data_IF_937201038683
#
_entry.id   IF_937201038683
#
_cell.length_a   1.000
_cell.length_b   1.000
_cell.length_c   1.000
_cell.angle_alpha   90.00
_cell.angle_beta   90.00
_cell.angle_gamma   90.00
#
_symmetry.space_group_name_H-M   'P 1'
#
loop_
_entity.id
_entity.type
_entity.pdbx_description
1 polymer ?
#
# COMPACT_ATOMS: atom_id res chain seq x y z
N UNK A 1 23.80 -2.07 11.09
CA UNK A 1 22.77 -2.81 11.42
C UNK A 1 22.00 -1.69 12.45
N UNK A 2 20.83 -0.74 11.97
CA UNK A 2 19.95 -0.36 12.31
C UNK A 2 19.78 -0.73 13.73
N UNK A 3 19.45 -0.30 14.66
CA UNK A 3 19.21 0.06 16.08
C UNK A 3 17.48 0.40 16.26
N UNK A 4 16.88 -0.95 16.44
CA UNK A 4 15.50 -0.89 16.23
C UNK A 4 15.24 -0.18 17.56
N UNK A 5 14.33 0.57 17.63
CA UNK A 5 14.04 1.05 18.94
C UNK A 5 12.31 0.81 19.43
N UNK A 6 11.93 0.37 19.90
CA UNK A 6 10.25 -0.81 20.02
C UNK A 6 10.07 -0.08 21.39
N UNK A 7 10.65 0.35 22.25
CA UNK A 7 10.48 0.54 23.73
C UNK A 7 8.81 0.72 23.74
N UNK A 8 8.74 1.26 23.34
CA UNK A 8 6.73 2.02 23.23
C UNK A 8 6.16 0.97 23.73
N UNK A 9 6.15 0.32 22.05
CA UNK A 9 5.13 -0.64 21.11
C UNK A 9 5.16 -1.96 22.26
N UNK A 10 6.64 -2.30 23.29
CA UNK A 10 7.04 -3.34 24.33
C UNK A 10 6.29 -2.83 24.97
N UNK A 11 6.06 -2.36 25.62
CA UNK A 11 6.12 -1.44 26.99
C UNK A 11 4.01 -1.62 26.59
N UNK A 12 3.52 -1.11 25.75
CA UNK A 12 2.16 -1.01 24.97
C UNK A 12 1.80 -3.00 25.33
N UNK A 13 2.45 -3.48 24.60
CA UNK A 13 1.94 -4.54 24.59
C UNK A 13 2.03 -5.86 25.83
N UNK A 14 2.91 -5.41 26.88
CA UNK A 14 3.05 -6.19 27.68
C UNK A 14 1.72 -5.46 28.91
N UNK A 15 1.42 -4.00 28.60
CA UNK A 15 0.57 -4.02 29.55
C UNK A 15 -1.11 -4.59 28.72
N UNK A 16 -1.17 -4.83 27.67
CA UNK A 16 -2.55 -5.32 26.84
C UNK A 16 -2.40 -6.53 27.40
N UNK A 17 -1.52 -7.14 27.81
CA UNK A 17 -1.73 -8.46 28.66
C UNK A 17 -1.14 -8.89 29.93
N UNK A 18 -1.75 -7.52 31.12
CA UNK A 18 -1.66 -7.67 31.89
C UNK A 18 -0.49 -7.79 32.73
N UNK A 19 0.84 -7.87 32.11
CA UNK A 19 2.32 -8.69 32.79
C UNK A 19 3.03 -7.26 33.22
N UNK A 20 3.27 -7.88 34.56
CA UNK A 20 4.59 -6.62 35.05
C UNK A 20 5.89 -6.65 34.43
N UNK A 21 6.16 -5.81 34.46
CA UNK A 21 8.31 -5.75 34.26
C UNK A 21 8.72 -6.54 34.33
N UNK A 22 9.02 -7.15 35.82
CA UNK A 22 9.56 -7.89 36.44
C UNK A 22 9.32 -9.79 35.59
N UNK A 23 7.68 -9.79 35.48
CA UNK A 23 7.32 -10.74 34.95
C UNK A 23 7.68 -11.32 33.42
N UNK A 24 7.33 -10.06 32.67
CA UNK A 24 8.06 -10.38 31.02
C UNK A 24 9.73 -10.03 31.10
N UNK A 25 10.25 -9.53 31.82
CA UNK A 25 11.75 -9.81 32.07
C UNK A 25 12.37 -11.15 32.24
N UNK A 26 11.51 -12.03 33.64
CA UNK A 26 11.51 -13.49 33.74
C UNK A 26 11.40 -13.97 32.92
N UNK A 27 10.51 -14.23 31.55
CA UNK A 27 10.32 -15.04 30.46
C UNK A 27 11.18 -14.86 29.42
N UNK A 28 11.55 -13.11 29.37
CA UNK A 28 12.52 -12.92 28.33
C UNK A 28 13.86 -13.68 28.29
N UNK A 29 14.20 -14.05 30.06
CA UNK A 29 15.90 -14.18 30.35
C UNK A 29 16.82 -13.04 30.55
N UNK A 30 16.03 -12.07 30.69
CA UNK A 30 16.75 -10.71 30.68
C UNK A 30 16.47 -10.07 32.23
N UNK A 31 17.16 -9.13 32.50
CA UNK A 31 16.69 -8.37 34.13
C UNK A 31 16.06 -7.02 33.71
N UNK A 32 15.05 -7.12 34.74
CA UNK A 32 14.07 -6.24 34.81
C UNK A 32 14.73 -4.90 34.49
N UNK A 33 15.54 -4.12 35.00
CA UNK A 33 16.26 -2.83 34.36
C UNK A 33 16.71 -3.06 33.09
N UNK A 34 17.43 -4.24 32.68
CA UNK A 34 17.10 -3.98 31.33
C UNK A 34 16.24 -3.76 30.45
N UNK A 35 15.31 -4.27 30.95
CA UNK A 35 13.82 -4.34 30.00
C UNK A 35 13.10 -3.02 30.29
N UNK A 36 13.67 -2.20 31.09
CA UNK A 36 13.17 -0.47 32.04
C UNK A 36 13.94 0.18 30.50
N UNK A 37 15.37 -0.19 30.17
CA UNK A 37 15.63 0.71 29.47
C UNK A 37 15.25 0.20 27.84
N UNK A 38 14.87 -0.73 27.62
CA UNK A 38 14.13 -1.28 26.23
C UNK A 38 13.03 -0.33 26.16
N UNK A 39 12.04 -0.13 27.19
CA UNK A 39 10.68 0.45 27.52
C UNK A 39 10.63 1.77 27.11
N UNK A 40 11.76 2.28 27.79
CA UNK A 40 12.04 3.84 27.65
C UNK A 40 13.27 4.33 26.29
N UNK A 41 13.71 3.23 25.20
CA UNK A 41 13.95 3.21 23.87
C UNK A 41 15.89 4.17 24.47
N UNK A 42 16.06 3.62 25.64
CA UNK A 42 17.72 3.87 25.64
C UNK A 42 18.36 2.56 25.48
N UNK A 43 17.72 1.35 25.09
CA UNK A 43 18.44 0.36 24.49
C UNK A 43 17.52 -0.19 23.57
N UNK A 44 18.72 -0.61 22.40
CA UNK A 44 17.91 -0.96 21.32
C UNK A 44 17.65 -2.66 21.75
N UNK A 45 16.95 -3.10 20.77
CA UNK A 45 16.62 -4.49 20.62
C UNK A 45 17.17 -5.44 19.72
N UNK A 46 17.70 -6.40 20.40
CA UNK A 46 18.81 -7.47 19.86
C UNK A 46 17.64 -8.13 18.72
N UNK A 47 18.30 -9.09 17.31
CA UNK A 47 16.97 -9.63 16.66
C UNK A 47 16.80 -10.94 17.76
N UNK A 48 17.64 -11.45 17.89
CA UNK A 48 17.32 -12.61 19.07
C UNK A 48 16.02 -12.37 20.02
N UNK A 49 16.28 -11.20 20.79
CA UNK A 49 15.24 -10.95 21.81
C UNK A 49 13.72 -9.98 20.97
N UNK A 50 14.32 -9.91 19.91
CA UNK A 50 12.91 -9.44 18.97
C UNK A 50 12.19 -10.76 18.96
N UNK A 51 12.82 -11.63 18.32
CA UNK A 51 12.23 -12.95 18.47
C UNK A 51 11.39 -13.54 19.60
N UNK A 52 12.06 -13.30 20.64
CA UNK A 52 11.36 -14.08 21.77
C UNK A 52 10.16 -13.05 22.28
N UNK A 53 10.16 -11.96 22.09
CA UNK A 53 9.36 -11.19 22.30
C UNK A 53 8.33 -11.10 21.23
N UNK A 54 8.14 -11.38 20.17
CA UNK A 54 7.09 -11.95 19.45
C UNK A 54 6.21 -13.11 20.02
N UNK A 55 7.20 -14.19 20.58
CA UNK A 55 6.56 -15.48 20.51
C UNK A 55 6.02 -15.57 22.16
N UNK A 56 6.67 -15.25 22.67
CA UNK A 56 6.06 -14.44 24.66
C UNK A 56 5.00 -13.61 24.33
N UNK A 57 5.09 -12.58 23.77
CA UNK A 57 3.90 -11.62 23.38
C UNK A 57 2.53 -12.33 22.66
N UNK A 58 2.85 -13.23 22.02
CA UNK A 58 1.72 -13.69 20.87
C UNK A 58 1.44 -12.83 19.65
N UNK A 59 2.71 -12.06 19.31
CA UNK A 59 2.49 -11.01 18.51
C UNK A 59 3.39 -11.52 17.23
N UNK A 60 3.23 -10.77 16.10
CA UNK A 60 3.72 -10.82 15.00
C UNK A 60 5.07 -9.88 14.90
N UNK A 61 6.36 -10.22 14.24
CA UNK A 61 7.15 -9.51 14.20
C UNK A 61 7.15 -7.89 13.65
N UNK A 62 6.01 -8.34 12.81
CA UNK A 62 5.37 -6.67 11.93
C UNK A 62 5.00 -5.71 12.85
N UNK A 63 4.42 -5.92 13.92
CA UNK A 63 3.73 -4.84 15.28
C UNK A 63 5.16 -4.45 16.00
N UNK A 64 5.98 -5.53 16.06
CA UNK A 64 7.21 -5.07 16.76
C UNK A 64 8.34 -4.37 16.01
N UNK A 65 7.95 -4.22 14.93
CA UNK A 65 8.95 -3.49 13.08
C UNK A 65 8.40 -1.81 13.50
N UNK A 66 7.51 -1.49 14.24
CA UNK A 66 7.27 0.08 14.07
C UNK A 66 6.55 0.29 13.25
N UNK A 67 6.65 -0.85 12.25
CA UNK A 67 5.64 -0.18 10.91
C UNK A 67 4.37 0.15 10.59
N UNK A 68 3.66 -0.04 12.10
CA UNK A 68 2.39 0.62 11.50
C UNK A 68 2.10 2.13 12.62
N UNK A 69 3.25 1.95 13.81
CA UNK A 69 3.42 3.01 14.67
C UNK A 69 3.87 4.23 13.35
N UNK A 70 4.94 4.23 12.50
CA UNK A 70 5.37 4.99 11.70
C UNK A 70 4.50 5.95 10.53
N UNK A 71 3.47 4.74 10.09
CA UNK A 71 2.82 5.58 9.05
C UNK A 71 0.60 5.77 9.89
N UNK A 72 1.32 5.93 11.43
CA UNK A 72 0.51 6.40 12.37
C UNK A 72 1.05 7.83 12.75
N UNK A 73 2.49 7.96 12.83
CA UNK A 73 3.06 9.34 13.40
C UNK A 73 2.85 10.00 12.09
N UNK A 74 3.65 9.51 10.65
CA UNK A 74 3.07 10.54 9.84
C UNK A 74 2.08 11.21 9.08
N UNK A 75 0.49 10.03 9.62
CA UNK A 75 -0.51 10.61 9.79
C UNK A 75 -0.99 11.34 10.80
N UNK A 76 -0.88 11.33 11.94
CA UNK A 76 -0.83 12.32 13.02
C UNK A 76 0.09 13.61 12.64
N UNK A 77 0.87 13.76 12.34
CA UNK A 77 1.51 14.57 11.75
C UNK A 77 1.04 16.21 10.64
N UNK A 78 0.99 14.81 10.13
CA UNK A 78 0.18 15.48 9.00
C UNK A 78 -1.50 16.47 9.02
N UNK A 79 -1.72 15.40 9.92
CA UNK A 79 -3.72 16.19 10.30
C UNK A 79 -3.37 17.54 11.42
N UNK A 80 -2.35 17.10 12.33
CA UNK A 80 -2.02 18.17 13.28
C UNK A 80 -1.25 19.36 12.86
N UNK A 81 -0.75 19.38 11.96
CA UNK A 81 0.32 20.23 11.08
C UNK A 81 -0.89 20.69 10.41
N UNK A 82 -2.19 20.73 9.84
CA UNK A 82 -2.80 21.53 9.19
C UNK A 82 -2.79 23.55 9.44
N UNK A 83 -2.51 23.90 8.83
CA UNK A 83 -2.86 25.52 9.06
C UNK A 83 -4.13 25.77 9.30
N UNK A 84 -5.20 24.99 9.05
CA UNK A 84 -6.43 25.67 9.05
C UNK A 84 -7.20 24.54 10.53
N UNK A 85 -6.30 24.01 11.27
CA UNK A 85 -6.87 23.66 12.26
C UNK A 85 -6.21 24.96 13.22
N UNK A 86 -5.75 25.66 12.98
CA UNK A 86 -5.20 26.72 13.64
C UNK A 86 -4.53 25.94 15.25
N UNK A 87 -4.10 24.34 15.10
CA UNK A 87 -3.53 23.79 16.19
C UNK A 87 -2.15 24.57 16.69
N UNK A 88 -1.61 24.14 18.10
CA UNK A 88 -0.17 24.69 18.55
C UNK A 88 0.78 23.18 17.95
N UNK A 89 1.84 23.51 17.37
CA UNK A 89 2.82 22.63 17.00
C UNK A 89 2.89 21.78 17.94
N UNK A 90 2.82 20.03 17.40
CA UNK A 90 3.05 18.99 18.73
C UNK A 90 4.55 18.63 18.50
N UNK A 91 5.42 18.73 19.52
CA UNK A 91 6.28 17.80 19.51
C UNK A 91 6.46 16.46 19.06
N UNK A 92 7.55 16.17 17.48
CA UNK A 92 7.61 15.08 16.99
C UNK A 92 7.84 13.69 18.25
N UNK A 93 8.61 13.83 19.51
CA UNK A 93 8.66 12.87 20.47
C UNK A 93 7.14 12.54 21.63
N UNK A 94 6.23 13.48 21.16
CA UNK A 94 4.96 13.24 21.57
C UNK A 94 4.17 12.44 20.80
N UNK A 95 4.06 12.64 19.22
CA UNK A 95 3.68 12.19 18.03
C UNK A 95 4.08 10.82 18.13
N UNK A 96 5.09 10.47 18.46
CA UNK A 96 5.88 8.87 18.48
C UNK A 96 5.27 8.64 19.55
N UNK A 97 4.79 9.34 20.64
CA UNK A 97 4.43 8.56 21.86
C UNK A 97 2.88 8.25 21.56
N UNK A 98 2.21 9.17 21.11
CA UNK A 98 1.00 8.48 21.29
C UNK A 98 0.83 7.79 19.82
N UNK A 99 1.51 7.49 18.75
CA UNK A 99 1.37 6.46 17.72
C UNK A 99 1.83 5.13 18.61
N UNK A 100 3.39 5.49 19.28
CA UNK A 100 3.45 4.00 19.77
C UNK A 100 3.06 3.39 21.27
N UNK A 101 2.39 4.26 22.16
CA UNK A 101 1.52 3.85 22.91
C UNK A 101 0.13 4.43 22.87
N UNK A 102 -0.45 4.68 22.36
CA UNK A 102 -1.96 5.24 22.23
C UNK A 102 -2.35 4.34 20.84
N UNK A 103 -1.81 3.71 19.96
CA UNK A 103 -2.44 3.65 18.68
C UNK A 103 -3.85 3.57 18.12
N UNK A 104 -4.96 3.37 19.20
CA UNK A 104 -6.55 3.62 18.78
C UNK A 104 -6.75 5.08 18.89
N UNK A 105 -6.24 5.78 19.39
CA UNK A 105 -6.34 6.96 20.06
C UNK A 105 -5.87 7.99 18.49
N UNK A 106 -4.55 7.67 18.41
CA UNK A 106 -4.10 7.91 16.93
C UNK A 106 -4.62 7.71 16.00
N UNK A 107 -5.61 6.75 16.03
CA UNK A 107 -6.87 5.92 14.86
C UNK A 107 -7.80 6.90 14.88
N UNK A 108 -8.17 7.76 16.20
CA UNK A 108 -9.49 7.78 16.40
C UNK A 108 -8.90 9.52 15.87
N UNK A 109 -8.17 10.26 16.44
CA UNK A 109 -7.59 11.24 16.23
C UNK A 109 -7.56 11.56 14.17
N UNK A 110 -6.74 10.71 13.94
CA UNK A 110 -7.10 10.46 12.08
C UNK A 110 -8.69 10.59 11.59
N UNK A 111 -9.70 9.57 12.72
CA UNK A 111 -10.83 9.71 12.01
C UNK A 111 -11.56 10.67 12.05
N UNK A 112 -11.50 11.23 12.92
CA UNK A 112 -12.18 12.96 13.91
C UNK A 112 -11.74 13.92 12.22
N UNK A 113 -10.51 14.08 12.02
CA UNK A 113 -9.63 14.89 10.94
C UNK A 113 -9.65 14.99 9.81
N UNK A 114 -10.19 13.23 9.73
CA UNK A 114 -10.85 13.28 7.82
C UNK A 114 -12.14 13.45 7.63
N UNK A 115 -12.65 13.49 8.75
CA UNK A 115 -14.40 13.35 8.98
C UNK A 115 -14.40 14.85 8.96
N UNK A 116 -13.75 15.82 9.38
CA UNK A 116 -14.02 17.50 9.26
C UNK A 116 -13.21 17.78 7.64
N UNK A 117 -12.23 17.25 7.40
CA UNK A 117 -11.47 17.57 6.43
C UNK A 117 -13.02 17.28 5.38
N UNK A 118 -13.43 16.59 4.85
CA UNK A 118 -14.46 15.86 4.33
C UNK A 118 -16.03 17.38 4.39
N UNK A 119 -16.33 17.08 5.08
CA UNK A 119 -17.44 18.22 5.79
C UNK A 119 -16.87 19.68 5.62
N UNK A 120 -15.50 20.11 5.39
CA UNK A 120 -15.14 21.35 5.03
C UNK A 120 -14.79 21.69 3.26
N UNK A 121 -14.88 20.33 2.91
CA UNK A 121 -14.79 20.16 1.38
C UNK A 121 -15.98 20.39 0.75
N UNK A 122 -16.67 19.77 1.41
CA UNK A 122 -18.39 19.49 1.32
C UNK A 122 -19.12 21.02 1.56
N UNK A 123 -18.35 21.87 2.14
CA UNK A 123 -19.17 22.95 2.84
C UNK A 123 -18.49 24.48 1.89
N UNK A 124 -17.47 24.03 0.96
CA UNK A 124 -17.36 24.38 -0.44
C UNK A 124 -18.74 23.82 -1.36
N UNK A 125 -20.15 22.97 -1.51
CA UNK A 125 -20.78 22.39 -2.60
C UNK A 125 -21.32 21.74 -1.51
N UNK A 126 -22.61 22.02 -1.09
CA UNK A 126 -24.06 21.68 -0.37
C UNK A 126 -23.68 21.38 0.66
N UNK A 127 -24.23 21.72 1.53
CA UNK A 127 -24.17 21.18 3.08
C UNK A 127 -25.26 19.89 3.34
N UNK A 128 -25.34 18.90 3.55
CA UNK A 128 -26.39 18.05 4.14
C UNK A 128 -26.67 17.97 5.15
N UNK A 129 -28.09 18.43 5.81
CA UNK A 129 -28.14 18.41 7.21
C UNK A 129 -28.70 16.89 7.92
N UNK A 130 -27.33 15.95 7.98
CA UNK A 130 -27.63 14.98 8.65
C UNK A 130 -26.08 14.85 9.63
N UNK A 131 -25.91 14.72 10.84
CA UNK A 131 -24.57 14.41 11.49
C UNK A 131 -24.46 12.99 11.39
N UNK A 132 -23.68 12.66 10.39
CA UNK A 132 -23.64 11.34 9.96
C UNK A 132 -21.97 11.74 10.08
N UNK A 133 -21.12 10.79 10.31
CA UNK A 133 -19.93 10.62 9.91
C UNK A 133 -20.13 9.83 8.58
N UNK A 134 -19.45 10.67 7.20
CA UNK A 134 -19.21 10.82 5.98
C UNK A 134 -18.05 9.79 6.26
N UNK A 135 -17.90 9.04 5.89
CA UNK A 135 -16.27 8.30 5.92
C UNK A 135 -16.29 8.16 4.21
N UNK A 136 -15.49 8.92 3.58
CA UNK A 136 -15.38 8.32 1.99
C UNK A 136 -15.16 6.78 2.10
N UNK A 137 -16.32 6.42 1.03
CA UNK A 137 -16.58 4.89 0.81
C UNK A 137 -15.38 4.09 0.13
N UNK A 138 -14.30 5.01 -0.63
CA UNK A 138 -13.13 4.97 -1.57
C UNK A 138 -12.03 5.07 -0.29
N UNK A 139 -11.91 5.31 0.68
CA UNK A 139 -11.21 5.60 2.28
C UNK A 139 -11.12 4.45 2.36
N UNK A 140 -12.38 4.04 3.19
CA UNK A 140 -12.45 2.94 4.43
C UNK A 140 -12.56 1.50 3.40
N UNK A 141 -12.85 1.67 1.88
CA UNK A 141 -12.84 0.42 1.63
C UNK A 141 -11.26 0.41 1.04
N UNK A 142 -10.17 1.47 1.36
CA UNK A 142 -8.25 1.31 1.34
C UNK A 142 -7.74 0.84 2.75
N UNK A 143 -9.11 1.47 4.03
CA UNK A 143 -8.20 0.59 4.93
C UNK A 143 -8.89 -0.57 5.40
N UNK A 144 -9.79 -0.91 4.81
CA UNK A 144 -10.14 -2.27 4.88
C UNK A 144 -9.06 -3.15 4.25
N UNK A 145 -8.46 -2.64 3.25
CA UNK A 145 -7.41 -3.68 2.94
C UNK A 145 -5.76 -3.51 3.40
N UNK A 146 -5.71 -2.41 3.83
CA UNK A 146 -4.29 -2.34 4.48
C UNK A 146 -4.26 -2.63 5.74
N UNK A 147 -5.40 -2.80 6.95
CA UNK A 147 -5.51 -3.27 8.01
C UNK A 147 -5.51 -5.10 8.19
N UNK A 148 -6.10 -5.18 7.00
CA UNK A 148 -5.73 -7.07 6.58
C UNK A 148 -4.17 -7.17 6.07
N UNK A 149 -3.22 -6.37 5.58
CA UNK A 149 -2.00 -5.85 4.87
C UNK A 149 -2.38 -6.83 3.48
N UNK A 150 -3.73 -6.46 3.12
CA UNK A 150 -4.11 -6.82 1.53
C UNK A 150 -3.74 -8.46 1.46
N UNK A 151 -4.34 -9.67 2.54
CA UNK A 151 -4.12 -10.98 2.32
C UNK A 151 -5.27 -11.42 3.09
N UNK A 152 -6.16 -12.62 2.24
CA UNK A 152 -7.64 -12.83 2.82
C UNK A 152 -7.14 -14.03 2.62
N UNK A 153 -7.20 -14.61 4.04
CA UNK A 153 -6.40 -16.40 3.98
C UNK A 153 -7.71 -17.34 3.09
N UNK A 154 -9.14 -17.10 3.34
CA UNK A 154 -9.79 -17.99 3.19
C UNK A 154 -10.41 -18.04 1.57
N UNK A 155 -9.99 -16.49 1.13
CA UNK A 155 -10.30 -16.39 -0.50
C UNK A 155 -8.93 -17.14 -1.18
N UNK A 156 -8.10 -16.66 -0.67
CA UNK A 156 -7.01 -17.51 -1.22
C UNK A 156 -7.17 -19.05 -0.91
N UNK A 157 -7.39 -19.72 -0.15
CA UNK A 157 -7.54 -21.08 0.14
C UNK A 157 -8.90 -21.66 -1.20
N UNK A 158 -9.93 -20.71 -1.36
CA UNK A 158 -10.54 -20.90 -2.51
C UNK A 158 -10.30 -20.51 -3.54
N UNK A 159 -9.53 -19.81 -3.59
CA UNK A 159 -8.88 -19.73 -5.60
C UNK A 159 -7.97 -20.81 -5.48
N UNK A 160 -7.07 -21.43 -4.50
CA UNK A 160 -6.15 -22.69 -4.63
C UNK A 160 -6.83 -23.61 -5.05
N UNK A 161 -7.97 -24.12 -4.31
CA UNK A 161 -9.50 -25.16 -4.52
C UNK A 161 -10.13 -24.95 -5.90
N UNK A 162 -10.30 -23.68 -6.44
CA UNK A 162 -10.63 -23.60 -8.31
C UNK A 162 -9.65 -23.66 -8.93
N UNK A 163 -8.48 -23.41 -8.68
CA UNK A 163 -7.03 -23.30 -9.62
C UNK A 163 -6.80 -25.07 -9.49
N UNK A 164 -7.10 -25.80 -8.36
CA UNK A 164 -6.70 -27.18 -8.51
C UNK A 164 -7.95 -28.27 -9.29
N UNK A 165 -9.08 -27.54 -9.41
CA UNK A 165 -9.95 -28.04 -10.03
C UNK A 165 -10.17 -27.82 -11.90
N UNK A 166 -9.74 -26.50 -12.10
CA UNK A 166 -9.26 -25.82 -12.99
C UNK A 166 -7.75 -26.47 -13.89
N UNK A 167 -6.97 -27.34 -13.51
CA UNK A 167 -6.07 -27.96 -13.56
C UNK A 167 -5.45 -27.65 -15.08
N UNK A 168 -4.97 -26.53 -14.77
CA UNK A 168 -4.11 -25.65 -16.18
C UNK A 168 -2.77 -26.46 -16.11
N UNK A 169 -2.41 -27.24 -17.32
CA UNK A 169 -1.13 -27.63 -17.39
C UNK A 169 -0.04 -26.77 -17.20
N UNK A 170 -0.30 -26.03 -17.82
CA UNK A 170 0.75 -24.66 -17.66
C UNK A 170 0.42 -22.78 -16.76
N UNK A 171 0.74 -21.84 -16.21
CA UNK A 171 0.49 -20.75 -16.04
C UNK A 171 -0.31 -19.59 -17.51
N UNK A 172 0.24 -20.13 -18.19
CA UNK A 172 -0.31 -19.81 -19.66
C UNK A 172 -1.50 -19.71 -20.11
N UNK A 173 -1.80 -20.96 -19.94
CA UNK A 173 -2.87 -21.95 -19.84
C UNK A 173 -4.12 -21.54 -19.14
N UNK A 174 -3.73 -20.65 -18.16
CA UNK A 174 -5.11 -20.74 -17.12
C UNK A 174 -6.24 -20.04 -17.92
N UNK A 175 -5.96 -18.95 -18.79
CA UNK A 175 -6.91 -17.73 -19.33
C UNK A 175 -7.76 -18.85 -20.39
N UNK A 176 -7.42 -19.89 -20.67
CA UNK A 176 -8.46 -21.27 -21.89
C UNK A 176 -9.29 -21.81 -20.75
N UNK A 177 -8.47 -22.05 -19.75
CA UNK A 177 -9.08 -23.38 -17.93
C UNK A 177 -10.35 -22.68 -17.82
N UNK A 178 -10.51 -21.12 -17.39
CA UNK A 178 -11.58 -20.08 -17.06
C UNK A 178 -12.51 -19.91 -17.83
N UNK A 179 -11.91 -20.00 -19.44
CA UNK A 179 -13.10 -19.80 -19.88
C UNK A 179 -14.00 -20.73 -20.40
N UNK A 180 -13.36 -22.00 -20.64
CA UNK A 180 -14.08 -23.29 -20.36
C UNK A 180 -14.53 -23.66 -19.36
N UNK A 181 -14.38 -23.62 -17.93
CA UNK A 181 -14.77 -23.42 -16.96
C UNK A 181 -16.47 -22.54 -17.06
N UNK A 182 -15.89 -21.63 -17.41
CA UNK A 182 -17.38 -20.44 -17.69
C UNK A 182 -18.66 -21.02 -18.66
N UNK A 183 -18.30 -21.64 -19.57
CA UNK A 183 -18.83 -22.21 -20.54
C UNK A 183 -19.44 -23.33 -20.27
N UNK A 184 -18.39 -24.42 -20.12
CA UNK A 184 -19.59 -25.83 -19.33
C UNK A 184 -20.26 -25.93 -18.01
N UNK A 185 -19.69 -25.24 -16.99
CA UNK A 185 -20.40 -25.12 -15.89
C UNK A 185 -21.28 -24.23 -15.55
N UNK A 186 -21.39 -22.86 -15.77
CA UNK A 186 -21.85 -22.11 -16.24
C UNK A 186 -22.99 -21.60 -16.99
N UNK A 187 -22.63 -21.93 -17.79
CA UNK A 187 -23.10 -22.02 -19.43
C UNK A 187 -22.90 -20.28 -20.21
N UNK A 188 -21.60 -19.78 -19.71
CA UNK A 188 -21.68 -18.64 -19.66
C UNK A 188 -20.64 -18.52 -21.28
N UNK A 189 -21.36 -17.73 -21.97
CA UNK A 189 -20.27 -17.26 -23.51
C UNK A 189 -19.78 -16.26 -23.19
N UNK A 190 -18.63 -16.71 -23.71
CA UNK A 190 -17.48 -15.45 -23.97
C UNK A 190 -17.62 -14.46 -25.37
N UNK A 191 -17.91 -13.57 -25.40
CA UNK A 191 -17.88 -12.88 -26.56
C UNK A 191 -16.47 -11.18 -26.16
N UNK A 192 -15.74 -11.15 -27.65
CA UNK A 192 -14.62 -9.68 -27.78
C UNK A 192 -15.53 -8.40 -28.57
N UNK A 193 -16.06 -8.22 -28.29
CA UNK A 193 -17.05 -6.61 -29.19
C UNK A 193 -16.66 -5.57 -28.50
N UNK A 194 -16.77 -4.61 -29.53
CA UNK A 194 -16.57 -2.99 -29.41
C UNK A 194 -17.44 -2.52 -27.94
N UNK A 195 -16.65 -1.97 -26.96
CA UNK A 195 -17.77 -1.78 -26.02
C UNK A 195 -17.43 -0.01 -25.53
N UNK A 196 -18.32 0.48 -25.66
CA UNK A 196 -17.66 2.48 -25.77
C UNK A 196 -16.86 2.93 -24.53
N UNK A 197 -17.88 2.56 -22.99
CA UNK A 197 -17.03 3.17 -21.83
C UNK A 197 -16.73 1.72 -20.93
N UNK A 198 -17.32 0.54 -21.18
CA UNK A 198 -17.04 -0.49 -20.53
C UNK A 198 -16.17 -1.58 -20.58
N UNK A 199 -15.49 -1.98 -20.10
CA UNK A 199 -14.31 -3.19 -20.51
C UNK A 199 -14.90 -4.06 -20.16
N UNK A 200 -15.76 -4.71 -19.76
CA UNK A 200 -16.91 -5.64 -19.85
C UNK A 200 -18.02 -5.50 -19.05
N UNK A 201 -19.05 -6.08 -19.99
CA UNK A 201 -20.44 -6.44 -19.23
C UNK A 201 -20.83 -7.98 -19.31
N UNK A 202 -21.68 -8.58 -18.37
CA UNK A 202 -22.30 -9.86 -17.90
C UNK A 202 -23.54 -9.17 -18.08
N UNK A 203 -24.71 -10.21 -19.02
CA UNK A 203 -25.54 -10.13 -18.86
C UNK A 203 -26.46 -11.44 -18.55
N UNK A 204 -26.86 -11.26 -17.27
CA UNK A 204 -27.51 -12.78 -16.36
C UNK A 204 -28.51 -13.87 -17.41
N UNK A 205 -29.37 -12.80 -18.12
CA UNK A 205 -30.51 -13.63 -18.92
C UNK A 205 -30.40 -14.30 -20.06
N UNK A 206 -28.84 -13.91 -20.77
CA UNK A 206 -28.49 -14.46 -21.98
C UNK A 206 -26.93 -15.38 -21.40
N UNK A 207 -26.84 -15.28 -20.00
CA UNK A 207 -25.47 -15.64 -19.94
C UNK A 207 -24.26 -15.46 -20.45
N UNK A 208 -24.20 -14.41 -21.50
CA UNK A 208 -22.92 -13.84 -22.33
C UNK A 208 -22.22 -12.63 -21.18
N UNK A 209 -20.72 -13.09 -21.59
CA UNK A 209 -19.88 -12.33 -21.06
C UNK A 209 -19.46 -11.39 -21.98
N UNK A 210 -19.46 -10.37 -22.53
CA UNK A 210 -19.01 -9.34 -23.44
C UNK A 210 -17.76 -8.86 -22.98
N UNK A 211 -16.49 -8.79 -23.22
CA UNK A 211 -15.16 -8.14 -23.52
C UNK A 211 -15.15 -6.97 -24.51
N UNK A 212 -14.50 -6.06 -23.92
CA UNK A 212 -14.09 -4.97 -24.60
C UNK A 212 -12.84 -5.35 -25.53
N UNK A 213 -12.97 -5.01 -27.43
CA UNK A 213 -11.89 -5.20 -28.09
C UNK A 213 -10.85 -4.39 -27.52
N UNK A 214 -10.97 -3.28 -26.81
CA UNK A 214 -9.43 -2.67 -26.14
C UNK A 214 -8.88 -3.57 -25.21
N UNK A 215 -9.25 -4.41 -24.63
CA UNK A 215 -8.50 -5.14 -23.89
C UNK A 215 -6.87 -6.04 -24.38
N UNK A 216 -6.02 -5.35 -23.92
CA UNK A 216 -5.41 -6.40 -24.11
C UNK A 216 -5.59 -7.71 -23.86
N UNK A 217 -4.70 -8.81 -24.62
CA UNK A 217 -5.02 -9.93 -24.33
C UNK A 217 -4.60 -10.56 -22.90
N UNK A 218 -3.65 -10.34 -22.17
CA UNK A 218 -3.79 -10.39 -20.92
C UNK A 218 -4.31 -9.66 -20.01
N UNK A 219 -4.99 -8.81 -20.16
CA UNK A 219 -6.23 -8.21 -19.61
C UNK A 219 -7.33 -9.11 -19.25
N UNK A 220 -7.89 -9.59 -20.59
CA UNK A 220 -9.18 -10.27 -21.19
C UNK A 220 -9.13 -11.59 -19.97
N UNK A 221 -7.86 -12.42 -19.19
CA UNK A 221 -8.04 -13.58 -19.18
C UNK A 221 -8.30 -12.63 -17.22
N UNK A 222 -8.36 -11.58 -16.85
CA UNK A 222 -8.58 -11.27 -15.41
C UNK A 222 -10.11 -10.69 -15.72
N UNK A 223 -10.48 -10.29 -16.65
CA UNK A 223 -11.39 -10.24 -16.69
C UNK A 223 -12.80 -11.26 -16.78
N UNK A 224 -12.12 -12.22 -17.49
CA UNK A 224 -13.05 -13.64 -17.12
C UNK A 224 -12.32 -14.08 -15.89
N UNK A 225 -11.55 -14.05 -15.14
CA UNK A 225 -11.73 -14.31 -13.54
C UNK A 225 -12.26 -14.42 -12.78
N UNK A 226 -12.61 -12.52 -13.39
CA UNK A 226 -13.36 -12.21 -11.93
C UNK A 226 -15.11 -12.49 -12.39
N UNK A 227 -15.32 -13.10 -13.42
CA UNK A 227 -16.50 -13.33 -14.14
C UNK A 227 -16.57 -14.75 -13.08
N UNK A 228 -15.68 -15.63 -13.09
CA UNK A 228 -15.39 -17.10 -12.31
C UNK A 228 -15.83 -16.80 -10.88
N UNK A 229 -15.06 -15.82 -10.50
CA UNK A 229 -14.72 -15.81 -8.98
C UNK A 229 -16.18 -14.40 -8.43
N UNK A 230 -17.01 -14.32 -9.04
CA UNK A 230 -18.14 -13.94 -9.11
C UNK A 230 -19.55 -15.02 -9.02
N UNK A 231 -18.87 -16.19 -9.68
CA UNK A 231 -19.45 -17.06 -9.75
C UNK A 231 -20.07 -18.14 -8.62
N UNK A 232 -18.22 -18.91 -8.34
CA UNK A 232 -18.01 -19.52 -7.56
C UNK A 232 -17.49 -19.51 -5.64
N UNK A 233 -17.10 -18.03 -6.08
CA UNK A 233 -16.64 -17.39 -4.86
C UNK A 233 -17.39 -16.26 -4.45
N UNK A 234 -18.64 -16.20 -4.41
CA UNK A 234 -19.59 -15.05 -4.21
C UNK A 234 -19.61 -15.39 -2.40
N UNK A 235 -19.85 -16.63 -2.14
CA UNK A 235 -20.64 -16.31 -0.81
C UNK A 235 -19.04 -16.19 -0.06
N UNK A 236 -17.74 -16.35 0.04
CA UNK A 236 -16.77 -16.51 0.89
C UNK A 236 -16.71 -14.66 0.85
N UNK A 237 -16.84 -14.29 -0.44
CA UNK A 237 -16.54 -12.56 -0.70
C UNK A 237 -17.36 -12.02 0.69
N UNK A 238 -18.90 -12.64 -0.04
CA UNK A 238 -20.11 -11.86 1.18
C UNK A 238 -19.47 -11.86 2.43
N UNK A 239 -18.70 -13.31 3.05
CA UNK A 239 -18.99 -13.66 4.31
C UNK A 239 -17.70 -12.20 4.90
N UNK A 240 -16.78 -12.34 4.00
CA UNK A 240 -15.81 -11.21 4.36
C UNK A 240 -16.42 -9.66 4.30
N UNK A 241 -16.88 -9.44 3.59
CA UNK A 241 -17.90 -8.16 3.49
C UNK A 241 -18.54 -8.04 4.22
N UNK A 242 -19.43 -9.06 4.69
CA UNK A 242 -19.99 -8.45 6.52
C UNK A 242 -19.45 -8.69 7.42
N UNK A 243 -18.25 -9.64 7.69
CA UNK A 243 -17.47 -9.17 8.69
C UNK A 243 -16.84 -8.03 8.88
N UNK A 244 -16.85 -7.20 7.16
CA UNK A 244 -16.11 -5.73 7.55
C UNK A 244 -17.13 -4.97 8.40
N UNK A 245 -18.20 -5.14 8.22
CA UNK A 245 -19.22 -4.30 8.09
C UNK A 245 -19.37 -2.87 7.84
N UNK A 246 -19.35 -2.75 6.68
CA UNK A 246 -19.17 -1.28 5.98
C UNK A 246 -20.32 -0.03 6.06
N UNK A 247 -19.94 1.47 6.30
CA UNK A 247 -20.58 1.80 6.72
C UNK A 247 -21.79 2.49 6.02
N UNK A 248 -21.40 2.00 4.51
CA UNK A 248 -22.61 3.06 3.39
C UNK A 248 -22.64 1.28 2.35
N UNK A 249 -23.50 1.37 1.48
CA UNK A 249 -23.95 0.24 0.11
C UNK A 249 -22.43 0.64 -0.47
N UNK A 250 -22.23 1.82 -0.94
CA UNK A 250 -20.82 2.01 -1.70
C UNK A 250 -19.63 1.67 -1.17
N UNK A 251 -19.75 1.91 0.13
CA UNK A 251 -18.13 1.09 0.62
C UNK A 251 -18.31 -0.42 0.65
N UNK A 252 -19.29 -0.86 1.15
CA UNK A 252 -19.04 -2.45 0.63
C UNK A 252 -19.71 -3.18 -0.66
N UNK A 253 -19.92 -2.16 -1.59
CA UNK A 253 -19.30 -2.88 -2.67
C UNK A 253 -17.88 -2.61 -3.74
N UNK A 254 -17.23 -1.60 -3.02
CA UNK A 254 -16.05 -1.41 -3.37
C UNK A 254 -15.18 -2.66 -2.88
N UNK A 255 -15.68 -2.82 -1.28
CA UNK A 255 -15.01 -3.73 -0.66
C UNK A 255 -15.14 -5.42 -1.25
N UNK A 256 -16.47 -5.44 -1.83
CA UNK A 256 -16.58 -6.33 -3.02
C UNK A 256 -15.67 -6.54 -4.12
N UNK A 257 -16.02 -5.67 -5.03
CA UNK A 257 -15.14 -5.29 -6.13
C UNK A 257 -13.66 -6.19 -6.42
N UNK A 258 -13.14 -4.85 -5.11
CA UNK A 258 -12.23 -5.30 -4.39
C UNK A 258 -11.47 -6.96 -4.12
N UNK A 259 -12.16 -7.40 -3.50
CA UNK A 259 -12.14 -8.86 -2.97
C UNK A 259 -12.29 -9.72 -4.20
N UNK A 260 -13.43 -9.55 -4.98
CA UNK A 260 -13.48 -10.12 -6.36
C UNK A 260 -12.32 -9.92 -7.36
N UNK A 261 -11.91 -8.92 -7.06
CA UNK A 261 -10.22 -8.77 -7.90
C UNK A 261 -9.21 -9.35 -7.26
N UNK A 262 -9.46 -9.71 -5.72
CA UNK A 262 -8.41 -10.27 -5.33
C UNK A 262 -8.76 -11.97 -5.45
N UNK A 263 -9.56 -12.19 -5.74
CA UNK A 263 -9.52 -14.04 -5.86
C UNK A 263 -9.02 -13.76 -7.33
N UNK A 264 -9.41 -13.12 -8.71
CA UNK A 264 -9.08 -13.41 -10.02
C UNK A 264 -7.83 -13.06 -10.19
N UNK A 265 -7.24 -12.18 -8.89
CA UNK A 265 -5.45 -12.30 -9.08
C UNK A 265 -4.85 -13.70 -8.82
N UNK A 266 -5.67 -14.29 -7.78
CA UNK A 266 -5.11 -15.33 -7.35
C UNK A 266 -5.28 -16.63 -8.05
N UNK A 267 -6.86 -16.56 -8.99
CA UNK A 267 -6.65 -17.45 -9.47
C UNK A 267 -5.93 -17.13 -11.07
N UNK A 268 -5.44 -16.34 -11.11
CA UNK A 268 -4.20 -16.41 -12.60
C UNK A 268 -2.78 -16.51 -12.18
N UNK A 269 -2.81 -15.91 -10.60
CA UNK A 269 -1.09 -16.32 -10.28
C UNK A 269 -1.18 -16.92 -8.98
N UNK A 270 -1.31 -18.55 -8.71
CA UNK A 270 -1.45 -18.85 -7.27
C UNK A 270 -0.49 -18.54 -6.52
N UNK A 271 -0.28 -18.65 -5.66
CA UNK A 271 0.02 -18.17 -4.48
C UNK A 271 1.61 -18.80 -4.29
N UNK A 272 1.73 -20.17 -4.45
CA UNK A 272 2.81 -21.09 -3.88
C UNK A 272 3.53 -20.47 -5.89
N UNK A 273 3.10 -20.56 -6.73
CA UNK A 273 3.56 -20.96 -8.39
C UNK A 273 4.18 -19.42 -8.30
N UNK A 274 3.63 -18.07 -8.08
CA UNK A 274 3.67 -17.04 -7.96
C UNK A 274 4.65 -17.03 -7.18
N UNK A 275 4.72 -16.81 -6.02
CA UNK A 275 5.74 -16.66 -5.00
C UNK A 275 7.32 -17.27 -5.13
N UNK A 276 7.20 -18.64 -5.88
CA UNK A 276 8.22 -19.11 -6.43
C UNK A 276 9.63 -18.42 -7.64
N UNK A 277 8.31 -18.14 -8.71
CA UNK A 277 8.41 -17.62 -9.86
C UNK A 277 9.11 -16.21 -9.57
N UNK A 278 8.43 -15.55 -8.63
CA UNK A 278 8.92 -14.32 -8.15
C UNK A 278 10.66 -13.99 -7.85
N UNK A 279 10.62 -15.24 -7.10
CA UNK A 279 11.82 -15.57 -6.19
C UNK A 279 12.63 -15.73 -7.50
N UNK A 280 12.73 -16.80 -7.85
CA UNK A 280 13.27 -17.61 -9.54
C UNK A 280 13.92 -16.27 -10.29
N UNK A 281 13.05 -15.07 -10.60
CA UNK A 281 13.51 -14.38 -11.11
C UNK A 281 13.62 -12.86 -10.66
N UNK A 282 13.94 -13.14 -8.88
CA UNK A 282 14.44 -12.16 -8.72
C UNK A 282 13.46 -10.65 -8.73
N UNK A 283 12.28 -10.77 -8.68
CA UNK A 283 11.33 -10.04 -8.75
C UNK A 283 11.17 -9.28 -10.00
N UNK A 284 11.91 -9.60 -10.97
CA UNK A 284 11.70 -9.01 -12.14
C UNK A 284 10.10 -9.39 -12.79
N UNK A 285 9.72 -7.96 -12.92
CA UNK A 285 8.09 -8.16 -12.81
C UNK A 285 7.38 -8.33 -14.13
N UNK A 286 8.31 -7.72 -15.50
CA UNK A 286 8.12 -8.22 -16.59
C UNK A 286 8.44 -9.37 -16.92
N UNK A 287 9.44 -9.96 -16.52
CA UNK A 287 9.27 -11.51 -16.49
C UNK A 287 8.38 -12.59 -15.96
N UNK A 288 8.13 -12.00 -14.86
CA UNK A 288 6.64 -12.44 -13.61
C UNK A 288 5.98 -12.29 -14.48
N UNK A 289 5.33 -10.97 -14.64
CA UNK A 289 4.01 -10.56 -15.83
C UNK A 289 3.34 -11.51 -17.01
N UNK A 290 5.18 -11.87 -17.49
CA UNK A 290 4.76 -12.75 -18.77
C UNK A 290 5.02 -14.24 -18.64
N UNK A 291 5.58 -14.37 -18.10
CA UNK A 291 5.20 -16.35 -17.22
C UNK A 291 3.86 -16.44 -16.80
N UNK A 292 3.15 -15.55 -16.34
CA UNK A 292 1.85 -15.77 -16.12
C UNK A 292 0.79 -15.63 -17.34
N UNK A 293 1.09 -14.58 -18.35
CA UNK A 293 0.12 -14.12 -19.24
C UNK A 293 -0.91 -13.07 -18.72
N UNK A 294 -0.17 -12.34 -17.75
CA UNK A 294 -0.86 -11.13 -16.85
C UNK A 294 0.02 -9.68 -17.55
N UNK A 295 -0.84 -8.21 -17.12
CA UNK A 295 -0.19 -7.52 -17.02
C UNK A 295 0.72 -6.73 -16.13
N UNK A 296 1.46 -6.53 -16.49
CA UNK A 296 2.42 -5.42 -15.06
C UNK A 296 1.99 -4.85 -13.85
N UNK A 297 1.03 -4.36 -14.33
CA UNK A 297 -0.12 -4.09 -12.71
C UNK A 297 -0.39 -5.04 -12.50
N UNK A 298 -1.24 -5.86 -12.85
CA UNK A 298 -1.64 -7.37 -12.27
C UNK A 298 -0.75 -7.67 -11.68
N UNK A 299 0.60 -8.32 -11.98
CA UNK A 299 1.55 -8.48 -11.40
C UNK A 299 2.27 -8.40 -10.34
N UNK A 300 2.45 -6.86 -10.37
CA UNK A 300 2.94 -6.06 -9.23
C UNK A 300 1.70 -5.84 -8.10
N UNK A 301 0.55 -5.78 -8.54
CA UNK A 301 -0.50 -5.83 -7.42
C UNK A 301 -0.75 -7.20 -6.78
N UNK A 302 -0.34 -8.18 -7.48
CA UNK A 302 -0.30 -9.88 -6.92
C UNK A 302 0.61 -9.53 -5.87
N UNK A 303 1.76 -9.03 -5.99
CA UNK A 303 2.98 -9.22 -5.37
C UNK A 303 2.72 -8.50 -3.91
N UNK A 304 2.03 -7.78 -4.26
CA UNK A 304 1.40 -7.00 -2.58
C UNK A 304 0.99 -7.48 -1.43
N UNK A 305 0.03 -9.12 -2.04
CA UNK A 305 -1.14 -9.48 -1.38
C UNK A 305 0.18 -10.80 -0.95
N UNK A 306 1.23 -10.99 -1.16
CA UNK A 306 1.88 -12.26 -0.88
C UNK A 306 2.23 -12.53 0.92
N UNK A 307 1.49 -12.04 1.69
CA UNK A 307 1.41 -11.96 2.80
C UNK A 307 0.88 -13.02 3.97
N UNK A 308 0.86 -14.46 3.38
CA UNK A 308 0.44 -15.57 4.17
C UNK A 308 1.77 -15.71 5.34
N UNK A 309 1.10 -15.55 6.45
CA UNK A 309 1.60 -16.13 7.69
C UNK A 309 2.58 -17.36 7.35
N UNK A 310 3.91 -17.49 7.85
CA UNK A 310 4.74 -18.54 7.40
C UNK A 310 5.26 -18.87 5.98
N UNK A 311 4.77 -18.07 4.91
CA UNK A 311 5.04 -18.07 3.86
C UNK A 311 5.42 -16.37 2.56
N UNK A 312 5.91 -15.55 3.60
CA UNK A 312 5.58 -14.38 2.89
C UNK A 312 6.58 -13.99 2.22
N UNK A 313 6.44 -13.40 1.24
CA UNK A 313 7.25 -12.87 -0.06
C UNK A 313 7.95 -11.65 0.70
N UNK A 314 9.23 -10.97 -0.11
CA UNK A 314 9.23 -9.77 0.35
C UNK A 314 8.44 -8.31 0.42
N UNK A 315 8.35 -7.76 1.87
CA UNK A 315 7.49 -6.61 2.16
C UNK A 315 7.67 -5.73 0.71
N UNK A 316 6.59 -5.55 0.08
CA UNK A 316 6.33 -4.23 -1.00
C UNK A 316 5.44 -3.33 -0.56
N UNK A 317 5.72 -2.15 -0.88
CA UNK A 317 4.53 -1.44 -1.19
C UNK A 317 4.05 -1.19 -2.85
N UNK A 318 2.81 -0.77 -3.09
CA UNK A 318 2.40 -0.66 -4.43
C UNK A 318 1.46 0.79 -4.61
N UNK A 319 1.61 1.48 -5.19
CA UNK A 319 1.20 2.78 -5.59
C UNK A 319 0.86 3.09 -7.24
N UNK A 320 -0.32 3.89 -7.33
CA UNK A 320 -1.00 3.75 -8.92
C UNK A 320 -1.11 5.29 -8.92
N UNK A 321 -0.75 6.57 -9.95
CA UNK A 321 -0.53 7.49 -9.72
C UNK A 321 -0.72 8.12 -11.02
N UNK A 322 -1.75 9.08 -11.63
CA UNK A 322 -2.17 9.52 -12.68
C UNK A 322 -0.95 10.78 -12.72
N UNK A 323 -1.05 11.37 -14.06
CA UNK A 323 0.08 12.08 -14.28
C UNK A 323 0.15 13.85 -13.35
N UNK A 324 -1.27 13.91 -12.61
CA UNK A 324 -1.32 14.67 -11.85
C UNK A 324 -1.12 14.60 -10.41
N UNK A 325 -0.40 13.07 -10.53
CA UNK A 325 -0.24 13.07 -9.02
C UNK A 325 -0.94 12.19 -8.12
N UNK A 326 -2.49 12.30 -8.61
CA UNK A 326 -3.61 11.42 -7.73
C UNK A 326 -3.09 10.18 -7.47
N UNK A 327 -2.93 9.66 -6.60
CA UNK A 327 -2.81 8.51 -6.26
C UNK A 327 -4.59 7.40 -6.50
N UNK A 328 -4.54 6.47 -7.16
CA UNK A 328 -5.64 5.90 -7.80
C UNK A 328 -5.65 4.67 -6.88
N UNK A 329 -4.45 4.11 -6.48
CA UNK A 329 -4.59 2.89 -5.95
C UNK A 329 -3.34 2.40 -5.31
N UNK A 330 -2.80 2.49 -3.61
CA UNK A 330 -1.74 2.09 -2.35
C UNK A 330 -2.25 1.41 -2.02
N UNK A 331 -0.90 0.65 -1.78
CA UNK A 331 -0.70 -0.60 -0.15
C UNK A 331 0.77 -0.36 0.35
N UNK A 332 0.64 -0.68 1.36
CA UNK A 332 2.31 -0.63 1.79
C UNK A 332 2.37 -1.67 3.13
N UNK A 333 2.95 -3.12 2.33
CA UNK A 333 3.19 -4.29 3.34
C UNK A 333 5.06 -3.66 3.88
N UNK A 334 5.38 -3.05 3.07
CA UNK A 334 6.63 -2.52 3.36
C UNK A 334 7.12 -1.64 4.47
N UNK A 335 6.07 -0.74 4.97
CA UNK A 335 5.97 0.16 6.12
C UNK A 335 6.42 1.69 5.34
N UNK A 336 6.54 1.67 4.13
CA UNK A 336 6.66 3.14 3.52
C UNK A 336 5.11 3.73 3.72
N UNK A 337 5.32 5.07 4.65
CA UNK A 337 4.55 5.94 4.53
C UNK A 337 4.57 6.57 3.34
N UNK A 338 3.01 6.36 3.19
CA UNK A 338 2.12 7.43 2.15
C UNK A 338 1.93 8.68 2.58
N UNK A 339 1.95 9.92 1.56
CA UNK A 339 0.95 11.18 2.59
C UNK A 339 -0.38 10.99 2.33
N UNK A 340 -1.51 11.06 3.11
CA UNK A 340 -3.07 10.48 2.90
C UNK A 340 -3.47 11.68 1.80
N UNK A 341 -3.04 13.22 2.16
CA UNK A 341 -3.49 14.10 1.17
C UNK A 341 -2.04 15.07 0.77
N UNK A 342 -2.85 16.17 -0.03
CA UNK A 342 -1.86 16.83 -0.69
C UNK A 342 -0.70 16.15 -2.05
N UNK A 343 -0.07 16.83 -2.71
CA UNK A 343 0.89 16.03 -3.64
C UNK A 343 2.65 15.41 -2.99
N UNK A 344 2.36 14.17 -3.64
CA UNK A 344 3.89 13.67 -2.71
C UNK A 344 5.27 14.48 -3.88
N UNK A 345 6.45 13.61 -3.08
CA UNK A 345 7.93 14.54 -3.29
C UNK A 345 8.38 14.22 -4.91
N UNK A 346 8.34 15.25 -5.24
CA UNK A 346 8.92 15.84 -6.97
C UNK A 346 9.55 15.05 -7.17
N UNK A 347 10.45 14.81 -6.11
CA UNK A 347 12.00 13.58 -6.46
C UNK A 347 11.84 12.79 -6.74
N UNK A 348 10.43 11.89 -6.23
CA UNK A 348 10.30 10.64 -6.31
C UNK A 348 10.34 10.27 -7.88
N UNK A 349 10.39 8.75 -7.93
CA UNK A 349 10.64 8.41 -9.50
C UNK A 349 9.19 8.09 -10.25
N UNK A 350 8.17 8.23 -9.17
CA UNK A 350 6.80 7.95 -9.75
C UNK A 350 6.54 9.04 -10.68
N UNK A 351 7.10 10.66 -10.55
CA UNK A 351 6.70 11.34 -11.23
C UNK A 351 7.42 11.80 -12.67
N UNK A 352 8.84 11.18 -12.34
CA UNK A 352 9.31 11.43 -13.52
C UNK A 352 9.31 9.52 -14.48
N UNK A 353 8.67 8.83 -14.65
CA UNK A 353 8.18 7.88 -15.05
C UNK A 353 7.40 8.00 -15.90
N UNK A 354 6.63 9.01 -15.94
CA UNK A 354 6.16 9.70 -17.20
C UNK A 354 6.62 10.30 -18.42
N UNK A 355 8.23 10.76 -17.87
CA UNK A 355 8.73 11.11 -19.38
C UNK A 355 9.24 9.65 -20.29
N UNK A 356 9.56 8.63 -19.63
CA UNK A 356 9.54 7.55 -20.12
C UNK A 356 8.79 6.45 -20.24
N UNK A 357 7.57 6.32 -20.77
CA UNK A 357 6.87 5.84 -20.51
C UNK A 357 6.79 4.14 -21.25
N UNK A 358 6.73 3.72 -21.23
CA UNK A 358 6.99 1.82 -20.94
C UNK A 358 8.11 1.55 -20.42
N UNK A 359 8.93 2.04 -20.22
CA UNK A 359 10.65 1.89 -19.30
C UNK A 359 10.46 2.16 -17.89
N UNK A 360 11.25 0.79 -17.35
CA UNK A 360 11.24 0.79 -15.72
C UNK A 360 12.34 1.65 -15.36
N UNK A 361 11.86 2.69 -14.61
CA UNK A 361 12.77 3.32 -13.84
C UNK A 361 13.11 3.00 -12.37
N UNK A 362 14.21 2.87 -11.57
CA UNK A 362 14.59 2.67 -10.59
C UNK A 362 15.19 3.67 -10.03
N UNK A 363 15.21 3.96 -8.59
CA UNK A 363 15.08 4.96 -7.54
C UNK A 363 15.64 4.09 -6.30
N UNK A 364 16.85 4.73 -5.88
CA UNK A 364 16.99 4.73 -4.62
C UNK A 364 16.49 5.73 -3.54
N UNK A 365 15.30 5.66 -2.79
CA UNK A 365 14.84 6.94 -1.58
C UNK A 365 15.09 6.55 -0.61
N UNK A 366 15.78 7.83 0.29
CA UNK A 366 15.89 7.92 1.48
C UNK A 366 15.14 8.89 2.15
N UNK A 367 14.03 8.53 3.20
CA UNK A 367 13.19 8.96 3.96
C UNK A 367 13.78 9.99 5.24
N UNK A 368 13.17 10.85 5.68
CA UNK A 368 14.10 12.30 5.95
C UNK A 368 14.00 11.42 7.47
N UNK A 369 13.98 10.32 8.27
CA UNK A 369 14.06 9.71 9.21
C UNK A 369 15.23 8.89 8.84
N UNK A 370 15.91 8.73 8.14
CA UNK A 370 17.35 7.94 7.45
C UNK A 370 16.31 6.41 7.10
N UNK A 371 14.97 6.15 7.33
CA UNK A 371 14.48 5.08 6.32
C UNK A 371 14.89 4.87 4.66
N UNK A 372 15.49 4.11 3.90
CA UNK A 372 15.97 3.88 2.54
C UNK A 372 14.97 2.50 1.84
N UNK A 373 14.95 2.92 0.70
CA UNK A 373 14.09 1.81 0.30
C UNK A 373 14.66 2.05 -1.55
N UNK A 374 14.39 0.76 -2.08
CA UNK A 374 14.62 0.13 -3.32
C UNK A 374 13.33 0.85 -3.87
N UNK A 375 12.76 2.03 -5.11
CA UNK A 375 12.07 1.92 -5.82
C UNK A 375 11.86 1.63 -7.20
N UNK A 376 10.75 1.11 -7.74
CA UNK A 376 10.79 1.10 -9.50
C UNK A 376 9.38 1.18 -9.74
N UNK A 377 9.60 2.19 -10.94
CA UNK A 377 8.15 2.72 -11.55
C UNK A 377 8.07 2.15 -13.23
N UNK A 378 6.97 2.46 -13.69
CA UNK A 378 6.63 2.03 -15.33
C UNK A 378 5.24 3.03 -15.35
N UNK A 379 5.54 3.53 -16.76
CA UNK A 379 4.00 3.39 -17.04
C UNK A 379 2.86 2.19 -17.05
N UNK A 380 2.23 2.59 -17.04
CA UNK A 380 0.87 1.80 -17.61
C UNK A 380 -0.16 2.61 -18.40
N UNK A 381 -0.36 2.33 -19.61
CA UNK A 381 -1.33 3.03 -21.07
C UNK A 381 -2.63 2.01 -20.68
N UNK A 382 -3.83 2.25 -20.88
CA UNK A 382 -4.99 1.88 -21.52
C UNK A 382 -5.24 2.03 -22.85
N UNK A 383 -5.41 1.24 -23.75
CA UNK A 383 -5.50 1.80 -25.18
C UNK A 383 -7.07 2.44 -25.32
N UNK A 384 -6.64 3.42 -26.18
CA UNK A 384 -8.21 3.86 -26.85
C UNK A 384 -8.60 3.26 -28.20
N UNK A 385 -9.52 3.13 -28.24
CA UNK A 385 -9.94 2.72 -29.52
C UNK A 385 -10.29 3.70 -30.61
N UNK A 386 -10.45 4.57 -30.69
CA UNK A 386 -11.04 5.96 -31.58
C UNK A 386 -9.68 6.91 -31.55
N UNK A 387 -9.12 7.58 -32.37
CA UNK A 387 -8.78 8.58 -32.62
C UNK A 387 -8.79 9.68 -31.88
N UNK A 388 -7.71 10.45 -31.38
CA UNK A 388 -7.79 11.67 -30.57
C UNK A 388 -8.81 11.48 -29.19
N UNK A 389 -9.44 10.52 -29.07
CA UNK A 389 -9.63 9.75 -27.29
C UNK A 389 -8.71 10.67 -26.44
N UNK A 390 -8.56 10.32 -25.35
CA UNK A 390 -6.99 10.72 -24.31
C UNK A 390 -7.31 9.33 -24.02
N UNK A 391 -6.17 8.82 -23.96
CA UNK A 391 -5.87 7.49 -23.22
C UNK A 391 -5.18 7.64 -21.96
N UNK A 392 -6.01 6.72 -21.30
CA UNK A 392 -5.59 7.07 -19.76
C UNK A 392 -3.92 6.55 -19.44
N UNK A 393 -3.10 7.22 -19.08
CA UNK A 393 -1.78 7.04 -18.15
C UNK A 393 -1.72 7.25 -17.38
N UNK A 394 -1.30 6.11 -16.41
CA UNK A 394 -0.69 5.68 -15.08
C UNK A 394 0.60 5.59 -14.90
N UNK A 395 0.95 5.75 -13.31
CA UNK A 395 2.75 4.90 -13.56
C UNK A 395 2.04 3.58 -12.14
N UNK A 396 2.69 3.11 -12.20
CA UNK A 396 2.28 1.64 -11.69
C UNK A 396 4.13 1.72 -10.67
N UNK A 397 4.14 1.97 -9.56
CA UNK A 397 5.06 1.88 -8.69
C UNK A 397 5.22 0.87 -7.37
N UNK A 398 6.50 0.13 -7.27
CA UNK A 398 6.61 -0.37 -6.52
C UNK A 398 8.32 -0.35 -5.22
N UNK A 399 7.71 -0.75 -4.13
CA UNK A 399 9.14 -0.80 -3.60
C UNK A 399 9.21 -1.47 -2.36
N UNK A 400 10.30 -1.69 -1.92
CA UNK A 400 10.93 -2.64 -0.63
C UNK A 400 11.96 -1.80 0.40
N UNK A 401 12.08 -1.57 1.33
CA UNK A 401 13.08 -1.67 2.19
C UNK A 401 14.52 -2.25 1.32
N UNK A 402 15.40 -1.17 1.33
CA UNK A 402 16.80 -1.18 0.82
C UNK A 402 17.48 -2.29 1.78
N UNK A 403 17.01 -3.88 2.36
CA UNK A 403 17.69 -4.35 2.96
C UNK A 403 17.61 -5.90 2.07
N UNK A 404 16.23 -5.61 1.04
CA UNK A 404 15.37 -6.91 0.29
C UNK A 404 16.47 -6.34 -1.33
N UNK A 405 16.76 -5.19 -1.44
CA UNK A 405 17.57 -4.78 -2.26
C UNK A 405 18.10 -5.97 -3.27
N UNK A 406 18.87 -6.95 -2.40
CA UNK A 406 19.75 -8.08 -3.48
C UNK A 406 18.72 -8.76 -3.82
N UNK A 407 17.68 -8.68 -3.56
CA UNK A 407 16.84 -10.04 -3.90
C UNK A 407 16.31 -9.18 -5.04
N UNK A 408 16.11 -8.49 -5.36
CA UNK A 408 15.37 -7.96 -6.76
C UNK A 408 16.20 -7.46 -7.92
N UNK A 409 16.48 -7.68 -9.03
CA UNK A 409 16.97 -7.72 -10.05
C UNK A 409 17.23 -6.25 -10.59
N UNK A 410 16.48 -5.38 -9.97
CA UNK A 410 16.67 -3.95 -10.45
C UNK A 410 17.84 -3.18 -9.58
N UNK A 411 17.90 -3.76 -8.76
CA UNK A 411 19.11 -3.37 -8.18
C UNK A 411 20.66 -3.38 -8.65
N UNK A 412 20.58 -4.43 -9.87
CA UNK A 412 21.76 -5.04 -9.59
C UNK A 412 22.84 -3.58 -10.89
N UNK A 413 24.18 -3.39 -10.64
CA UNK A 413 24.90 -2.24 -11.01
C UNK A 413 24.54 -1.26 -9.57
N UNK A 414 23.93 -0.70 -8.92
CA UNK A 414 23.22 0.15 -8.08
C UNK A 414 24.45 0.38 -7.32
N UNK A 415 25.07 1.66 -6.67
CA UNK A 415 25.67 1.96 -5.80
C UNK A 415 24.31 2.11 -4.64
N UNK A 416 24.29 0.75 -3.72
CA UNK A 416 23.34 1.26 -2.85
C UNK A 416 23.14 2.60 -1.63
N UNK A 417 24.39 2.76 -1.37
CA UNK A 417 24.72 3.89 -0.55
C UNK A 417 25.13 5.45 -1.14
N UNK A 418 25.32 5.38 -2.63
CA UNK A 418 25.83 6.51 -3.19
C UNK A 418 24.70 7.27 -3.93
N UNK A 419 24.01 6.64 -4.79
CA UNK A 419 22.79 6.34 -5.15
C UNK A 419 21.62 7.00 -5.04
N UNK A 420 21.55 6.96 -3.43
CA UNK A 420 20.72 7.69 -2.38
C UNK A 420 20.32 8.64 -2.57
N UNK A 421 18.66 8.95 -3.36
CA UNK A 421 17.79 10.14 -3.41
C UNK A 421 17.07 10.68 -1.66
N UNK A 422 17.19 11.79 -1.59
CA UNK A 422 16.42 11.92 -0.45
C UNK A 422 15.13 12.74 -1.05
N UNK A 423 14.37 12.72 0.11
CA UNK A 423 12.50 12.91 -0.76
C UNK A 423 11.98 12.98 1.13
N UNK A 424 11.03 13.61 0.60
CA UNK A 424 9.75 13.90 1.98
C UNK A 424 8.38 13.10 1.16
N UNK A 425 7.23 12.71 2.39
CA UNK A 425 5.91 12.25 1.76
C UNK A 425 5.36 13.32 0.97
N UNK A 426 5.72 14.17 1.29
CA UNK A 426 5.61 15.81 0.73
C UNK A 426 5.99 17.04 1.07
N UNK A 427 6.14 18.09 0.10
CA UNK A 427 6.95 19.20 0.90
C UNK A 427 6.74 20.28 2.19
N UNK A 428 5.24 20.38 2.50
CA UNK A 428 4.99 20.40 3.77
C UNK A 428 5.06 20.05 4.58
N UNK A 429 5.36 18.52 4.80
CA UNK A 429 6.02 17.29 5.76
C UNK A 429 7.26 17.16 5.98
N UNK A 430 8.49 17.98 5.09
CA UNK A 430 9.49 17.64 4.81
C UNK A 430 10.79 18.88 5.79
N UNK A 431 11.60 18.54 6.37
CA UNK A 431 12.44 18.87 6.96
C UNK A 431 13.65 18.81 6.46
N UNK A 432 13.71 19.00 5.10
CA UNK A 432 15.01 18.77 3.98
C UNK A 432 15.41 20.37 4.16
N UNK A 433 16.27 20.75 4.35
CA UNK A 433 16.59 22.82 3.86
C UNK A 433 16.62 22.74 2.72
N UNK A 434 17.43 22.15 2.02
CA UNK A 434 18.20 22.92 1.08
C UNK A 434 17.61 22.08 -0.38
N UNK A 435 16.21 22.01 -0.52
CA UNK A 435 15.89 20.55 -1.22
C UNK A 435 15.10 21.90 -2.00
N UNK A 436 15.98 22.04 -3.76
CA UNK A 436 15.99 23.00 -4.61
C UNK A 436 14.59 22.39 -5.24
N UNK A 437 13.87 20.88 -5.08
CA UNK A 437 12.61 20.67 -5.90
C UNK A 437 11.82 21.48 -5.12
N UNK A 438 11.56 21.86 -3.93
CA UNK A 438 10.54 22.27 -3.14
C UNK A 438 9.53 22.99 -3.77
N UNK A 439 8.16 22.75 -3.80
CA UNK A 439 7.30 23.36 -4.57
C UNK A 439 6.35 24.18 -3.16
N UNK A 440 6.17 23.80 -1.83
CA UNK A 440 5.40 24.29 -0.60
C UNK A 440 6.20 24.65 0.40
N UNK A 441 6.37 25.59 1.19
CA UNK A 441 6.78 25.78 2.71
C UNK A 441 6.88 24.45 3.60
N UNK A 442 7.78 24.20 4.46
CA UNK A 442 7.45 23.36 5.84
C UNK A 442 6.49 23.98 6.53
N UNK A 443 5.45 23.25 7.39
CA UNK A 443 4.65 23.60 7.69
C UNK A 443 4.94 23.92 9.23
N UNK A 444 6.60 23.49 10.05
CA UNK A 444 6.70 23.26 11.37
C UNK A 444 8.00 24.29 11.21
N UNK A 445 8.29 25.01 10.31
CA UNK A 445 9.71 25.94 10.10
C UNK A 445 8.87 27.24 9.41
N UNK A 446 9.71 28.23 10.38
CA UNK A 446 9.80 29.46 9.82
C UNK A 446 10.93 30.08 9.06
N UNK A 447 9.69 30.75 7.39
CA UNK A 447 10.95 30.73 6.43
C UNK A 447 11.70 31.98 6.86
N UNK A 448 12.76 31.96 6.26
CA UNK A 448 13.81 32.71 6.24
C UNK A 448 13.92 33.59 4.79
N UNK A 449 12.95 34.33 4.90
CA UNK A 449 13.20 35.57 3.68
C UNK A 449 14.32 36.51 3.44
N UNK A 450 15.25 36.79 2.41
CA UNK A 450 15.66 37.78 2.58
C UNK A 450 15.61 38.31 1.29
N UNK A 451 15.30 39.31 1.15
CA UNK A 451 14.94 40.18 -0.34
C UNK A 451 16.21 40.77 -1.40
N UNK A 452 17.49 40.61 -0.88
CA UNK A 452 18.90 40.67 -1.14
C UNK A 452 19.30 39.20 -1.54
N UNK A 453 18.86 37.86 -1.22
CA UNK A 453 19.43 36.75 -1.46
C UNK A 453 18.64 36.06 -2.07
N UNK A 454 18.65 35.56 -3.22
CA UNK A 454 17.68 34.83 -4.46
C UNK A 454 18.35 32.87 -3.57
N UNK A 455 17.62 32.66 -3.47
CA UNK A 455 17.43 30.89 -3.21
C UNK A 455 17.06 30.21 -4.09
N UNK A 456 17.55 28.70 -4.53
CA UNK A 456 17.02 28.07 -5.82
C UNK A 456 15.33 27.49 -5.08
N UNK A 457 14.96 28.06 -4.10
CA UNK A 457 13.98 28.03 -3.82
C UNK A 457 12.90 28.99 -2.77
N UNK A 458 12.10 29.92 -3.31
CA UNK A 458 11.67 30.81 -2.36
C UNK A 458 11.35 30.38 -0.50
N UNK A 459 11.24 29.24 -0.55
CA UNK A 459 10.64 28.71 0.65
C UNK A 459 12.18 28.27 1.64
N UNK A 460 13.15 29.04 1.50
CA UNK A 460 14.25 29.18 3.11
C UNK A 460 14.20 29.02 3.96
N UNK A 461 14.50 28.40 4.83
CA UNK A 461 14.46 27.60 6.02
C UNK A 461 15.62 27.41 7.06
N UNK A 462 15.75 27.94 8.46
CA UNK A 462 16.69 26.93 9.19
C UNK A 462 16.26 26.00 9.62
N UNK A 463 16.70 24.79 9.66
CA UNK A 463 16.34 23.55 10.27
C UNK A 463 16.66 23.07 11.53
N UNK A 464 16.28 23.21 12.46
CA UNK A 464 15.95 22.83 14.20
C UNK A 464 17.75 22.06 14.21
N UNK A 465 18.29 22.78 14.84
CA UNK A 465 19.24 22.16 15.36
C UNK A 465 18.71 20.94 16.07
N UNK A 466 19.10 19.82 15.73
CA UNK A 466 18.80 18.39 16.85
C UNK A 466 19.41 18.59 17.80
#
# INVERSE_FOLDING_TARGET
MARTMIGRTVRRLRNERTLSQQALAARLGISASYLNLIEHDQRAVTASLLIKLGEILHVDLRELSGSQERQLEAGLREALEDPLLGAEAVPEAELQSIAAGSPHAARAVLALYRAWRVAREDAGGIALPSGRRILLPNEEARDFFDERANHFASLEGAAETMTAELAPGRPAEMNHAIAERLRRVHGVRVSVEPLDVSLRRYDPATRSLTLSESLPRESRGFHMAFQLALMEARDGVETVVNEAAPSSQEAGMLIRIGLLNYVAGALLMPYAAFAGAAQALRHDMEAVAARFGVSFEQACHRLSTLQRPGARGIPFFFLRVDPAGNVSKRFSAAGFPFARYGGSCPRWVVHTAFAQPGTIQVQIVELPDGAAFLCFARTVVRPSMRWGEPRPNHVVAMGCALAHAGDVAYADGLDLERARVGIGLSCRLCDRPDCRSRAFPPLEHRLSLDPLTAGATPYRFEAKQR
#
